data_IF_976396039684
#
_entry.id   IF_976396039684
#
_cell.length_a   1.000
_cell.length_b   1.000
_cell.length_c   1.000
_cell.angle_alpha   90.00
_cell.angle_beta   90.00
_cell.angle_gamma   90.00
#
_symmetry.space_group_name_H-M   'P 1'
#
loop_
_entity.id
_entity.type
_entity.pdbx_description
1 polymer ?
#
# COMPACT_ATOMS: atom_id res chain seq x y z
N UNK A 1 11.62 -9.59 -21.32
CA UNK A 1 11.15 -10.27 -19.90
C UNK A 1 9.95 -10.52 -20.18
N UNK A 2 9.77 -11.28 -20.05
CA UNK A 2 7.49 -11.95 -19.78
C UNK A 2 7.29 -10.66 -18.51
N UNK A 3 5.90 -9.81 -19.32
CA UNK A 3 5.18 -9.37 -18.11
C UNK A 3 4.80 -10.35 -17.03
N UNK A 4 5.44 -10.49 -15.93
CA UNK A 4 4.63 -11.21 -14.69
C UNK A 4 3.39 -10.75 -13.69
N UNK A 5 3.23 -9.27 -14.08
CA UNK A 5 1.88 -8.59 -13.29
C UNK A 5 0.45 -9.62 -13.23
N UNK A 6 0.36 -10.50 -13.92
CA UNK A 6 -0.66 -11.20 -13.84
C UNK A 6 -1.15 -12.35 -12.53
N UNK A 7 0.36 -12.49 -12.76
CA UNK A 7 0.68 -13.83 -11.82
C UNK A 7 1.09 -13.58 -10.11
N UNK A 8 0.35 -12.38 -9.61
CA UNK A 8 0.27 -12.45 -8.37
C UNK A 8 -0.86 -11.70 -7.86
N UNK A 9 -1.19 -11.52 -6.79
CA UNK A 9 -2.64 -11.54 -6.10
C UNK A 9 -2.66 -10.42 -5.76
N UNK A 10 -3.89 -9.64 -6.24
CA UNK A 10 -4.16 -8.66 -5.76
C UNK A 10 -5.81 -8.32 -5.05
N UNK A 11 -5.96 -6.90 -3.97
CA UNK A 11 -7.01 -7.13 -3.59
C UNK A 11 -8.06 -6.24 -4.47
N UNK A 12 -9.55 -7.08 -4.49
CA UNK A 12 -10.33 -6.65 -5.40
C UNK A 12 -12.05 -6.16 -4.43
N UNK A 13 -11.82 -6.23 -3.58
CA UNK A 13 -12.67 -5.89 -2.52
C UNK A 13 -12.65 -6.43 -0.82
N UNK A 14 -13.43 -5.44 -0.05
CA UNK A 14 -13.50 -5.69 1.50
C UNK A 14 -14.54 -6.85 1.44
N UNK A 15 -14.17 -8.19 2.48
CA UNK A 15 -15.39 -8.85 3.01
C UNK A 15 -16.41 -8.54 3.23
N UNK A 16 -16.33 -7.25 3.97
CA UNK A 16 -17.61 -6.27 4.75
C UNK A 16 -18.20 -5.51 3.58
N UNK A 17 -17.87 -6.15 2.81
CA UNK A 17 -19.05 -4.48 1.84
C UNK A 17 -19.10 -5.82 0.47
N UNK A 18 -18.83 -7.34 0.24
CA UNK A 18 -19.59 -8.03 -0.34
C UNK A 18 -20.54 -9.07 -0.52
N UNK A 19 -21.78 -7.91 0.25
CA UNK A 19 -22.92 -8.77 0.27
C UNK A 19 -24.21 -8.91 -0.52
N UNK A 20 -23.97 -8.12 -1.34
CA UNK A 20 -24.48 -7.65 -2.84
C UNK A 20 -23.66 -7.86 -4.35
N UNK A 21 -24.02 -8.62 -5.53
CA UNK A 21 -22.65 -8.75 -6.79
C UNK A 21 -22.38 -7.73 -6.75
N UNK A 22 -20.75 -7.36 -6.57
CA UNK A 22 -20.13 -6.09 -7.20
C UNK A 22 -19.24 -6.56 -8.42
N UNK A 23 -19.66 -5.21 -9.36
CA UNK A 23 -18.61 -5.44 -10.27
C UNK A 23 -17.35 -4.65 -10.48
N UNK A 24 -16.50 -5.02 -10.74
CA UNK A 24 -15.46 -4.06 -10.97
C UNK A 24 -14.23 -3.97 -11.89
N UNK A 25 -13.21 -3.54 -11.96
CA UNK A 25 -11.91 -3.80 -12.95
C UNK A 25 -10.70 -4.56 -12.22
N UNK A 26 -10.08 -5.48 -12.81
CA UNK A 26 -8.79 -5.99 -12.69
C UNK A 26 -8.21 -5.95 -13.81
N UNK A 27 -7.18 -5.38 -14.31
CA UNK A 27 -5.83 -4.98 -15.53
C UNK A 27 -7.15 -4.72 -16.25
N UNK A 28 -7.90 -3.52 -16.54
CA UNK A 28 -8.94 -3.00 -17.57
C UNK A 28 -9.79 -4.29 -17.88
N UNK A 29 -9.77 -5.37 -17.01
CA UNK A 29 -11.17 -6.65 -17.50
C UNK A 29 -12.01 -6.75 -16.41
N UNK A 30 -13.30 -6.42 -16.86
CA UNK A 30 -14.57 -6.44 -15.91
C UNK A 30 -14.53 -8.63 -15.04
N UNK A 31 -14.38 -7.94 -13.83
CA UNK A 31 -14.65 -9.22 -12.74
C UNK A 31 -15.84 -8.78 -11.99
N UNK A 32 -16.73 -9.90 -11.65
CA UNK A 32 -17.89 -9.59 -11.14
C UNK A 32 -17.34 -10.28 -9.31
N UNK A 33 -17.86 -9.86 -8.34
CA UNK A 33 -17.03 -10.66 -6.88
C UNK A 33 -18.89 -10.46 -6.43
N UNK A 34 -18.66 -12.32 -5.46
CA UNK A 34 -20.11 -12.65 -5.52
C UNK A 34 -20.10 -13.29 -3.82
N UNK A 35 -21.17 -13.62 -3.07
CA UNK A 35 -20.81 -14.24 -1.68
C UNK A 35 -22.03 -15.27 -2.11
N UNK A 36 -21.67 -16.58 -1.64
CA UNK A 36 -22.65 -18.08 -1.49
C UNK A 36 -22.73 -18.81 -0.74
N UNK A 37 -23.46 -19.23 -0.70
CA UNK A 37 -22.94 -20.59 0.54
C UNK A 37 -21.60 -21.29 0.77
N UNK A 38 -20.91 -21.01 -0.43
CA UNK A 38 -19.46 -21.91 -0.48
C UNK A 38 -18.82 -20.76 -0.61
N UNK A 39 -18.93 -19.75 -0.33
CA UNK A 39 -17.90 -18.45 0.04
C UNK A 39 -18.02 -17.82 -1.01
N UNK A 40 -16.64 -16.98 -1.01
CA UNK A 40 -16.24 -15.68 -1.91
C UNK A 40 -15.72 -16.52 -3.16
N UNK A 41 -16.97 -15.79 -4.11
CA UNK A 41 -16.05 -16.51 -5.76
C UNK A 41 -16.26 -15.09 -6.49
N UNK A 42 -15.38 -14.57 -7.22
CA UNK A 42 -14.67 -13.92 -8.43
C UNK A 42 -14.59 -14.52 -9.80
N UNK A 43 -15.38 -13.82 -10.53
CA UNK A 43 -15.45 -14.35 -11.97
C UNK A 43 -15.07 -13.42 -13.20
N UNK A 44 -14.22 -13.43 -14.20
CA UNK A 44 -14.31 -12.55 -15.23
C UNK A 44 -15.20 -12.52 -16.26
N UNK A 45 -15.26 -11.55 -17.01
CA UNK A 45 -16.65 -11.63 -18.10
C UNK A 45 -16.14 -13.16 -18.87
N UNK A 46 -17.60 -13.79 -18.71
CA UNK A 46 -17.90 -14.70 -19.32
C UNK A 46 -17.90 -15.99 -18.69
N UNK A 47 -18.03 -15.85 -17.31
CA UNK A 47 -18.07 -16.47 -15.94
C UNK A 47 -17.32 -17.42 -15.51
N UNK A 48 -15.99 -17.45 -15.96
CA UNK A 48 -14.82 -18.06 -15.56
C UNK A 48 -14.56 -18.04 -14.40
N UNK A 49 -14.43 -18.71 -13.40
CA UNK A 49 -14.61 -18.18 -12.01
C UNK A 49 -12.10 -18.53 -11.70
N UNK A 50 -12.23 -17.06 -11.19
CA UNK A 50 -10.78 -16.84 -10.41
C UNK A 50 -10.30 -17.83 -9.11
N UNK A 51 -8.99 -17.74 -8.77
CA UNK A 51 -8.33 -18.42 -7.72
C UNK A 51 -9.01 -17.23 -6.89
N UNK A 52 -9.43 -17.37 -5.88
CA UNK A 52 -9.90 -16.42 -4.33
C UNK A 52 -8.62 -16.68 -3.29
N UNK A 53 -8.53 -15.98 -2.32
CA UNK A 53 -8.07 -15.76 -1.27
C UNK A 53 -8.53 -14.63 -0.26
N UNK A 54 -9.03 -15.26 1.10
CA UNK A 54 -9.54 -14.00 2.15
C UNK A 54 -8.54 -14.08 2.87
N UNK A 55 -7.80 -12.39 3.11
CA UNK A 55 -6.87 -12.15 3.96
C UNK A 55 -6.99 -10.94 4.15
N UNK A 56 -6.29 -10.52 5.62
CA UNK A 56 -6.67 -9.03 5.82
C UNK A 56 -7.64 -8.53 6.01
N UNK A 57 -8.99 -8.72 5.77
CA UNK A 57 -10.21 -8.26 5.81
C UNK A 57 -10.67 -7.95 4.50
N UNK A 58 -10.15 -8.22 3.16
CA UNK A 58 -10.15 -8.29 1.78
C UNK A 58 -10.08 -10.09 1.53
N UNK A 59 -11.12 -9.47 -0.02
CA UNK A 59 -10.92 -10.51 -0.76
C UNK A 59 -10.01 -10.37 -1.92
N UNK A 60 -9.06 -11.58 -2.17
CA UNK A 60 -7.88 -11.28 -2.96
C UNK A 60 -7.81 -12.49 -4.07
N UNK A 61 -7.83 -11.68 -5.42
CA UNK A 61 -7.45 -13.20 -6.82
C UNK A 61 -6.49 -12.86 -7.25
N UNK A 62 -5.97 -13.41 -8.56
CA UNK A 62 -5.09 -13.66 -9.55
C UNK A 62 -5.79 -13.53 -11.35
N UNK A 63 -5.08 -12.84 -11.67
CA UNK A 63 -5.65 -12.82 -13.26
C UNK A 63 -4.95 -14.11 -14.08
N UNK A 64 -3.95 -14.39 -13.21
CA UNK A 64 -2.70 -15.69 -13.94
C UNK A 64 -2.65 -16.86 -13.26
N UNK A 65 -1.83 -17.29 -13.19
CA UNK A 65 -1.10 -18.38 -12.26
C UNK A 65 -0.20 -17.90 -11.34
N UNK A 66 -0.32 -17.55 -9.86
CA UNK A 66 0.66 -17.24 -8.75
C UNK A 66 1.30 -18.26 -8.63
N UNK A 67 2.90 -18.48 -8.10
CA UNK A 67 2.94 -19.72 -7.94
C UNK A 67 4.10 -19.73 -6.35
N UNK A 68 2.83 -18.39 -5.44
CA UNK A 68 3.29 -18.66 -4.57
C UNK A 68 2.29 -18.10 -3.36
N UNK A 69 1.80 -18.00 -2.23
CA UNK A 69 0.83 -17.87 -1.43
C UNK A 69 0.73 -16.41 -1.59
N UNK A 70 0.07 -15.46 -0.89
CA UNK A 70 -0.02 -14.25 -0.34
C UNK A 70 0.84 -14.24 0.94
N UNK A 71 1.94 -12.86 0.70
CA UNK A 71 2.40 -12.74 2.28
C UNK A 71 1.81 -12.51 3.45
N UNK A 72 2.40 -12.85 4.59
CA UNK A 72 1.95 -12.88 6.13
C UNK A 72 2.27 -11.42 6.55
N UNK A 73 1.73 -11.24 7.34
CA UNK A 73 2.04 -10.35 8.36
C UNK A 73 1.81 -10.48 9.77
N UNK A 74 2.77 -11.35 10.74
CA UNK A 74 2.91 -11.78 12.01
C UNK A 74 2.38 -11.25 12.93
N UNK A 75 2.85 -10.10 12.76
CA UNK A 75 2.35 -8.64 13.95
C UNK A 75 1.14 -8.37 13.99
N UNK A 76 0.41 -8.21 12.96
CA UNK A 76 -1.21 -8.15 12.91
C UNK A 76 -1.99 -8.87 13.83
N UNK A 77 -1.42 -10.36 13.28
CA UNK A 77 -2.49 -11.78 13.95
C UNK A 77 -2.11 -11.62 15.66
N UNK A 78 -1.23 -10.60 16.37
CA UNK A 78 -0.80 -10.61 18.00
C UNK A 78 -2.32 -10.05 18.39
N UNK A 79 -3.03 -10.96 19.61
CA UNK A 79 -3.97 -10.43 19.86
C UNK A 79 -4.41 -9.08 20.73
N UNK A 80 -5.42 -8.50 20.64
CA UNK A 80 -5.66 -7.04 21.37
C UNK A 80 -5.99 -6.20 20.34
N UNK A 81 -5.47 -6.23 19.50
CA UNK A 81 -5.55 -5.37 18.37
C UNK A 81 -6.58 -4.74 17.30
N UNK A 82 -6.88 -3.70 17.09
CA UNK A 82 -7.79 -3.50 16.17
C UNK A 82 -7.76 -3.33 15.25
N UNK A 83 -8.97 -4.35 13.54
CA UNK A 83 -8.24 -4.59 12.89
C UNK A 83 -9.33 -3.55 12.13
N UNK A 84 -9.13 -2.32 11.28
CA UNK A 84 -9.58 -1.28 11.10
C UNK A 84 -9.32 -1.47 9.24
N UNK A 85 -10.71 -1.81 8.58
CA UNK A 85 -11.00 -1.02 7.36
C UNK A 85 -11.51 -0.17 7.33
N UNK A 86 -10.58 0.72 6.57
CA UNK A 86 -10.98 2.19 6.27
C UNK A 86 -11.80 2.50 5.22
N UNK A 87 -12.05 1.50 4.36
CA UNK A 87 -12.91 1.57 3.30
C UNK A 87 -11.86 1.80 2.03
N UNK A 88 -12.35 2.19 0.74
CA UNK A 88 -11.30 2.99 -0.72
C UNK A 88 -11.60 3.82 -0.59
N UNK A 89 -10.61 3.98 -1.50
CA UNK A 89 -10.14 5.29 -2.66
C UNK A 89 -9.77 5.24 -4.21
N UNK A 90 -10.59 5.17 -5.27
CA UNK A 90 -10.08 5.58 -6.42
C UNK A 90 -9.43 6.76 -6.66
N UNK A 91 -8.02 6.15 -7.19
CA UNK A 91 -7.16 7.66 -7.74
C UNK A 91 -6.57 7.17 -8.99
N UNK A 92 -6.29 8.50 -9.99
CA UNK A 92 -6.57 8.64 -11.32
C UNK A 92 -4.91 8.64 -11.05
N UNK A 93 -4.17 7.64 -11.61
CA UNK A 93 -2.74 7.69 -10.60
C UNK A 93 -2.03 5.86 -11.44
N UNK A 94 -0.89 5.87 -11.73
CA UNK A 94 -0.81 4.59 -11.65
C UNK A 94 -0.35 3.61 -10.22
N UNK A 95 -0.90 2.78 -10.18
CA UNK A 95 -0.97 1.67 -8.86
C UNK A 95 0.37 1.73 -8.50
N UNK A 96 1.56 1.77 -8.99
CA UNK A 96 2.68 1.92 -8.66
C UNK A 96 2.99 2.96 -8.29
N UNK A 97 2.22 4.33 -8.72
CA UNK A 97 3.01 5.87 -7.66
C UNK A 97 2.11 5.74 -6.86
N UNK A 98 0.74 4.81 -6.46
CA UNK A 98 0.15 5.30 -4.92
C UNK A 98 1.44 4.36 -3.96
N UNK A 99 2.13 3.27 -4.56
CA UNK A 99 2.70 2.33 -3.50
C UNK A 99 4.22 3.33 -3.44
N UNK A 100 4.47 3.85 -4.28
CA UNK A 100 5.62 4.61 -3.98
C UNK A 100 5.45 6.19 -3.11
N UNK A 101 4.11 6.37 -3.80
CA UNK A 101 3.85 7.79 -2.38
C UNK A 101 3.67 7.53 -0.92
N UNK A 102 3.36 6.44 -0.94
CA UNK A 102 3.23 5.39 0.91
C UNK A 102 4.35 5.42 1.15
N UNK A 103 5.75 4.91 0.61
CA UNK A 103 6.88 4.81 0.97
C UNK A 103 7.80 5.89 1.20
N UNK A 104 7.37 6.49 0.14
CA UNK A 104 7.91 8.44 0.22
C UNK A 104 7.88 9.04 1.78
N UNK A 105 8.39 9.50 2.27
CA UNK A 105 8.20 10.08 3.88
C UNK A 105 8.82 11.62 3.74
N UNK A 106 9.64 11.83 2.94
CA UNK A 106 10.12 13.51 2.44
C UNK A 106 8.68 14.28 2.29
N UNK A 107 7.79 13.84 1.45
CA UNK A 107 6.51 14.82 1.61
C UNK A 107 6.19 15.43 2.68
N UNK A 108 5.96 14.45 3.89
CA UNK A 108 5.38 14.69 5.50
C UNK A 108 5.48 15.99 5.99
N UNK A 109 6.42 16.64 5.90
CA UNK A 109 6.24 18.20 5.93
C UNK A 109 6.06 19.07 5.90
N UNK A 110 5.38 18.98 4.05
CA UNK A 110 5.00 20.09 2.72
C UNK A 110 3.50 19.38 2.65
N UNK A 111 2.86 18.21 2.53
CA UNK A 111 1.79 17.73 2.25
C UNK A 111 0.75 17.48 3.29
N UNK A 112 1.12 16.61 4.85
CA UNK A 112 0.84 16.35 5.79
C UNK A 112 0.96 17.19 6.84
N UNK A 113 1.41 18.60 6.72
CA UNK A 113 1.88 19.38 7.50
C UNK A 113 1.13 19.44 8.90
N UNK A 114 1.97 19.51 10.19
CA UNK A 114 1.25 19.21 11.30
C UNK A 114 0.30 17.65 11.63
N UNK A 115 0.81 16.82 10.77
CA UNK A 115 0.00 15.82 11.33
C UNK A 115 1.43 14.66 11.27
N UNK A 116 2.08 14.43 10.27
CA UNK A 116 2.62 13.80 9.84
C UNK A 116 4.18 13.96 9.91
N UNK A 117 4.53 15.30 9.45
CA UNK A 117 6.19 16.37 9.68
C UNK A 117 5.35 17.48 10.38
N UNK A 118 6.48 18.93 10.03
CA UNK A 118 5.89 20.19 10.18
C UNK A 118 7.59 20.74 9.52
N UNK A 119 7.52 22.03 9.24
CA UNK A 119 8.56 23.07 9.28
C UNK A 119 8.67 23.44 10.28
N UNK A 120 10.24 23.47 10.85
CA UNK A 120 11.54 23.16 9.91
C UNK A 120 12.37 21.97 10.07
N UNK A 121 11.71 20.91 10.24
CA UNK A 121 12.13 19.34 10.73
C UNK A 121 11.42 18.94 9.39
N UNK A 122 12.35 19.11 8.53
CA UNK A 122 12.09 18.58 6.86
C UNK A 122 12.73 17.45 6.42
N UNK A 123 14.28 17.41 7.50
CA UNK A 123 15.45 16.93 6.70
C UNK A 123 15.04 14.87 7.30
N UNK A 124 15.48 14.11 6.19
CA UNK A 124 15.18 12.76 5.95
C UNK A 124 16.50 11.89 6.33
N UNK A 125 16.37 11.49 7.61
CA UNK A 125 17.74 11.07 7.85
C UNK A 125 18.22 9.40 7.34
N UNK A 126 19.17 9.49 7.08
CA UNK A 126 20.23 8.56 6.65
C UNK A 126 19.50 6.76 7.16
N UNK A 127 18.72 6.27 6.43
CA UNK A 127 18.23 4.82 6.69
C UNK A 127 18.38 3.88 5.85
N UNK A 128 18.34 2.61 6.17
CA UNK A 128 19.01 1.60 5.12
C UNK A 128 17.95 0.64 4.26
N UNK A 129 18.08 0.30 3.27
CA UNK A 129 17.25 -0.31 2.44
C UNK A 129 17.81 -1.67 1.80
N UNK A 130 17.08 -2.80 1.50
CA UNK A 130 17.51 -3.71 0.69
C UNK A 130 16.33 -4.35 -0.18
N UNK A 131 16.79 -5.21 -0.86
CA UNK A 131 15.78 -6.53 -1.62
C UNK A 131 16.02 -7.56 -1.35
N UNK A 132 15.62 -7.91 -0.35
CA UNK A 132 15.77 -9.82 0.54
C UNK A 132 15.06 -10.44 -0.50
N UNK A 133 16.14 -11.07 -1.27
CA UNK A 133 16.61 -12.34 -2.04
C UNK A 133 15.44 -13.73 -1.32
N UNK A 134 15.65 -13.96 -0.58
CA UNK A 134 14.82 -15.13 -0.37
C UNK A 134 13.40 -15.04 0.42
N UNK A 135 12.49 -13.68 0.29
CA UNK A 135 11.29 -13.60 0.41
C UNK A 135 11.04 -12.50 -0.62
N UNK A 136 11.65 -12.24 -1.73
CA UNK A 136 11.65 -11.85 -2.81
C UNK A 136 11.05 -10.14 -2.29
N UNK A 137 11.79 -9.43 -1.37
CA UNK A 137 10.36 -7.90 -1.09
C UNK A 137 12.06 -6.96 -1.10
N UNK A 138 11.19 -6.09 -0.84
CA UNK A 138 11.95 -4.46 -0.54
C UNK A 138 11.88 -4.35 0.96
N UNK A 139 12.44 -4.04 1.83
CA UNK A 139 12.71 -3.21 3.14
C UNK A 139 13.31 -2.03 3.44
N UNK A 140 13.24 -1.44 3.96
CA UNK A 140 13.08 -0.09 4.67
C UNK A 140 13.34 -0.10 5.97
N UNK A 141 14.82 -0.02 6.60
CA UNK A 141 15.01 -0.40 8.22
C UNK A 141 15.66 0.80 8.75
N UNK A 142 15.49 1.15 10.21
CA UNK A 142 16.18 2.34 10.84
C UNK A 142 15.50 3.80 10.30
N UNK A 143 14.58 4.30 9.93
CA UNK A 143 14.14 4.86 9.28
C UNK A 143 13.24 6.25 10.34
N UNK A 144 13.63 6.66 10.89
CA UNK A 144 12.92 7.91 11.71
C UNK A 144 12.64 9.31 11.23
N UNK A 145 11.41 9.70 11.85
CA UNK A 145 11.26 11.15 10.96
C UNK A 145 10.32 11.73 12.54
N UNK A 146 10.66 12.78 12.44
CA UNK A 146 9.88 13.78 13.82
C UNK A 146 8.37 13.88 13.27
N UNK A 147 7.23 13.71 14.11
CA UNK A 147 5.85 13.61 13.86
C UNK A 147 5.67 14.44 14.94
N UNK A 148 4.67 15.47 14.67
CA UNK A 148 4.01 16.52 15.54
C UNK A 148 2.46 15.73 16.31
N UNK A 149 1.97 14.83 15.43
CA UNK A 149 1.13 14.00 15.56
C UNK A 149 1.63 12.22 15.39
N UNK A 150 2.33 11.96 16.07
CA UNK A 150 2.53 10.13 16.21
C UNK A 150 1.32 9.04 15.95
N UNK A 151 0.61 9.48 16.91
CA UNK A 151 -1.07 8.79 16.85
C UNK A 151 -2.20 9.92 16.97
N UNK A 152 -3.92 9.16 16.77
CA UNK A 152 -4.61 9.94 17.01
C UNK A 152 -4.65 9.89 18.46
N UNK A 153 -4.17 9.37 19.48
CA UNK A 153 -4.34 9.22 21.13
C UNK A 153 -2.47 10.26 21.36
N UNK A 154 -1.86 10.72 20.68
CA UNK A 154 -0.57 11.10 21.02
C UNK A 154 -0.51 12.46 21.37
N UNK A 155 0.22 12.80 22.70
CA UNK A 155 -0.06 14.08 22.82
C UNK A 155 1.79 14.72 22.50
N UNK A 156 1.88 15.37 21.68
CA UNK A 156 3.37 16.09 21.85
C UNK A 156 4.03 15.41 20.68
N UNK A 157 4.76 16.17 19.85
CA UNK A 157 6.29 16.06 19.02
C UNK A 157 7.02 14.94 19.25
N UNK A 158 6.89 13.77 18.81
CA UNK A 158 7.97 12.58 19.25
C UNK A 158 9.28 12.54 17.89
N UNK A 159 10.58 11.82 18.14
CA UNK A 159 10.55 11.25 17.39
C UNK A 159 10.43 9.61 16.90
N UNK A 160 9.35 9.34 15.85
CA UNK A 160 8.77 8.05 15.50
C UNK A 160 9.44 7.31 14.58
N UNK A 161 9.77 5.94 15.43
CA UNK A 161 10.19 4.72 14.01
C UNK A 161 9.59 4.03 13.55
N UNK A 162 10.44 3.89 12.05
CA UNK A 162 9.68 3.23 10.90
C UNK A 162 10.02 2.14 10.52
N UNK A 163 9.54 1.31 10.01
CA UNK A 163 10.10 0.18 8.96
C UNK A 163 9.23 0.19 7.84
N UNK A 164 9.54 -0.24 6.76
CA UNK A 164 8.69 -0.14 5.50
C UNK A 164 8.74 -1.41 4.85
N UNK A 165 7.66 -2.36 3.97
CA UNK A 165 7.66 -3.46 3.94
C UNK A 165 6.92 -3.40 2.33
N UNK A 166 7.93 -3.87 0.97
CA UNK A 166 6.77 -4.12 -0.29
C UNK A 166 7.11 -5.70 -0.43
N UNK A 167 5.99 -6.30 0.26
CA UNK A 167 5.67 -7.87 -0.24
C UNK A 167 5.23 -8.10 -1.48
N UNK A 168 4.32 -7.51 -2.37
CA UNK A 168 4.23 -7.40 -3.52
C UNK A 168 3.83 -6.46 -4.01
N UNK A 169 4.26 -6.55 -5.31
CA UNK A 169 4.03 -5.17 -6.33
C UNK A 169 3.44 -3.90 -6.18
N UNK A 170 1.99 -3.96 -5.70
CA UNK A 170 1.19 -2.98 -5.86
C UNK A 170 0.17 -2.73 -4.04
N UNK A 171 1.27 -3.16 -3.41
CA UNK A 171 1.07 -3.84 -1.62
C UNK A 171 1.97 -2.95 -0.83
N UNK A 172 2.09 -2.43 -0.35
CA UNK A 172 2.75 -1.66 0.96
C UNK A 172 2.24 -2.00 2.56
N UNK A 173 3.60 -2.28 3.26
CA UNK A 173 3.05 -2.79 4.90
C UNK A 173 4.10 -1.47 5.72
N UNK A 174 3.77 -0.83 6.64
CA UNK A 174 4.42 -0.02 7.00
C UNK A 174 4.02 -0.45 8.77
N UNK A 175 5.73 -0.66 9.54
CA UNK A 175 5.23 -1.07 11.20
C UNK A 175 6.07 0.38 11.45
N UNK A 176 5.20 0.95 12.40
CA UNK A 176 5.08 2.81 12.99
C UNK A 176 5.47 2.37 14.55
N UNK A 177 6.02 2.89 15.29
CA UNK A 177 6.00 3.06 16.27
C UNK A 177 4.35 3.27 17.23
N UNK A 178 4.33 2.26 18.05
CA UNK A 178 3.00 2.03 18.84
C UNK A 178 3.42 2.80 20.44
N UNK A 179 2.74 4.28 20.43
CA UNK A 179 2.82 4.67 21.64
C UNK A 179 2.41 4.13 23.00
N UNK A 180 1.31 3.28 23.06
CA UNK A 180 0.53 2.91 23.90
C UNK A 180 1.35 1.25 24.51
N UNK A 181 1.85 0.90 23.34
CA UNK A 181 2.78 -0.54 23.06
C UNK A 181 4.22 -0.19 22.97
N UNK A 182 5.33 0.23 23.35
CA UNK A 182 6.37 0.46 23.15
C UNK A 182 7.47 0.01 22.51
N UNK A 183 6.98 -1.76 22.54
CA UNK A 183 7.93 -2.85 22.26
C UNK A 183 7.13 -3.76 20.83
N UNK A 184 5.73 -2.85 20.92
CA UNK A 184 5.02 -3.29 19.32
C UNK A 184 5.27 -2.57 18.38
N UNK A 185 4.55 -2.75 17.11
CA UNK A 185 4.55 -2.15 15.98
C UNK A 185 2.85 -1.95 15.87
N UNK A 186 2.41 -0.19 15.63
CA UNK A 186 1.07 -0.42 14.67
C UNK A 186 1.74 -1.01 13.50
N UNK A 187 0.82 -1.35 12.86
CA UNK A 187 0.75 -1.78 11.60
C UNK A 187 -0.39 -1.25 10.68
N UNK A 188 0.23 -0.56 9.18
CA UNK A 188 -0.61 0.22 8.57
C UNK A 188 -0.35 -0.52 7.03
N UNK A 189 -1.48 -0.62 5.92
CA UNK A 189 -1.25 -1.30 4.69
C UNK A 189 -2.09 -0.37 3.52
N UNK A 190 -1.16 -0.27 2.73
CA UNK A 190 -1.94 -0.12 1.34
C UNK A 190 -2.11 -1.02 0.61
N UNK A 191 -2.71 -1.66 0.06
CA UNK A 191 -3.69 -2.60 -0.55
C UNK A 191 -4.11 -1.85 -1.89
N UNK A 192 -3.25 -2.19 -3.01
CA UNK A 192 -3.67 -1.57 -4.21
C UNK A 192 -4.40 -1.97 -5.41
N UNK A 193 -5.42 -2.41 -5.84
CA UNK A 193 -6.10 -2.59 -6.98
C UNK A 193 -5.97 -1.90 -8.04
N UNK A 194 -5.24 -2.59 -9.19
CA UNK A 194 -4.73 -2.32 -10.27
C UNK A 194 -6.41 -2.05 -11.57
N UNK A 195 -7.12 -1.37 -11.51
CA UNK A 195 -8.06 -1.11 -12.52
C UNK A 195 -7.94 -0.84 -14.02
N UNK A 196 -6.90 -0.16 -13.88
CA UNK A 196 -6.50 -0.32 -15.70
C UNK A 196 -4.79 0.55 -14.77
N UNK A 197 -3.95 1.00 -16.20
CA UNK A 197 -2.58 0.97 -15.83
C UNK A 197 -2.45 2.45 -15.03
N UNK A 198 -3.74 3.53 -15.22
CA UNK A 198 -3.58 4.97 -14.96
C UNK A 198 -4.30 5.28 -13.97
N UNK A 199 -5.43 3.88 -13.33
CA UNK A 199 -6.45 4.29 -12.32
C UNK A 199 -6.28 2.89 -11.60
N UNK A 200 -6.55 3.20 -9.97
CA UNK A 200 -6.47 2.05 -9.04
C UNK A 200 -7.32 2.55 -8.25
N UNK A 201 -8.20 1.38 -7.22
CA UNK A 201 -8.42 1.34 -5.81
C UNK A 201 -7.68 1.34 -5.32
N UNK A 202 -7.27 2.04 -3.91
CA UNK A 202 -6.65 1.51 -2.69
C UNK A 202 -7.48 1.71 -1.74
N UNK A 203 -6.89 0.81 -0.99
CA UNK A 203 -7.46 0.34 -0.07
C UNK A 203 -6.65 0.00 1.58
N UNK A 204 -6.87 1.29 2.01
CA UNK A 204 -5.65 1.17 3.16
C UNK A 204 -6.47 0.12 4.42
N UNK A 205 -5.26 -0.38 5.21
CA UNK A 205 -5.75 -1.13 6.35
C UNK A 205 -4.99 -1.19 7.38
N UNK A 206 -5.59 -1.41 8.85
CA UNK A 206 -5.04 -1.29 9.91
C UNK A 206 -4.78 -2.40 11.09
N UNK A 207 -3.72 -2.58 11.36
CA UNK A 207 -4.18 -3.36 13.32
C UNK A 207 -2.79 -3.43 14.12
N UNK A 208 -3.72 -1.40 14.78
CA UNK A 208 -3.45 -0.68 15.79
C UNK A 208 -3.69 -1.49 17.22
N UNK A 209 -2.86 -0.98 18.15
CA UNK A 209 -3.41 -0.88 19.29
C UNK A 209 -3.59 0.48 19.99
N UNK A 210 -5.26 0.77 20.00
CA UNK A 210 -5.75 1.97 20.17
C UNK A 210 -7.58 1.71 20.95
N UNK A 211 -6.93 1.66 22.09
CA UNK A 211 -8.26 1.45 23.12
C UNK A 211 -8.26 2.89 23.37
N UNK A 212 -8.55 3.75 22.82
CA UNK A 212 -8.95 5.18 23.28
C UNK A 212 -9.66 5.51 22.41
N UNK A 213 -9.68 5.62 21.06
CA UNK A 213 -9.84 5.85 19.48
C UNK A 213 -11.18 5.16 19.52
N UNK A 214 -12.43 5.65 18.67
CA UNK A 214 -13.28 4.87 18.31
C UNK A 214 -12.51 4.55 17.01
N UNK A 215 -13.74 3.46 16.74
CA UNK A 215 -13.54 2.67 15.04
C UNK A 215 -13.53 4.03 13.86
N UNK A 216 -14.46 5.11 14.31
CA UNK A 216 -15.07 6.10 13.10
C UNK A 216 -13.58 7.01 13.18
N UNK A 217 -13.41 7.41 14.44
CA UNK A 217 -12.04 8.40 14.92
C UNK A 217 -10.99 7.67 13.75
N UNK A 218 -10.42 6.50 13.95
CA UNK A 218 -9.30 6.00 12.92
C UNK A 218 -9.47 5.88 11.42
N UNK A 219 -10.88 5.30 11.03
CA UNK A 219 -10.90 5.77 9.76
C UNK A 219 -10.93 6.53 9.51
N UNK A 220 -11.67 7.97 10.12
CA UNK A 220 -11.71 9.31 9.97
C UNK A 220 -9.90 9.98 9.46
N UNK A 221 -9.27 9.93 10.46
CA UNK A 221 -7.79 9.92 10.71
C UNK A 221 -7.07 9.65 9.59
N UNK A 222 -7.06 8.33 9.08
CA UNK A 222 -6.71 7.54 8.03
C UNK A 222 -7.06 8.25 6.72
N UNK A 223 -8.27 8.54 6.59
CA UNK A 223 -9.10 9.19 5.04
C UNK A 223 -8.34 10.16 5.16
N UNK A 224 -8.17 11.40 5.76
CA UNK A 224 -8.17 12.53 6.06
C UNK A 224 -6.44 12.73 5.40
N UNK A 225 -5.46 11.94 6.04
CA UNK A 225 -4.12 11.96 5.38
C UNK A 225 -3.87 11.32 3.71
N UNK A 226 -4.76 10.51 3.61
CA UNK A 226 -4.71 9.74 2.20
C UNK A 226 -5.70 10.80 1.31
N UNK A 227 -6.39 11.33 1.78
CA UNK A 227 -6.96 12.56 1.04
C UNK A 227 -6.01 14.05 0.52
N UNK A 228 -5.33 13.99 1.04
CA UNK A 228 -4.18 15.04 0.99
C UNK A 228 -3.56 14.52 -0.05
N UNK A 229 -2.52 13.02 0.03
CA UNK A 229 -1.85 12.53 -0.88
C UNK A 229 -2.69 12.51 -2.39
N UNK A 230 -3.91 12.62 -2.34
CA UNK A 230 -4.51 12.15 -3.90
C UNK A 230 -4.08 13.60 -4.91
N UNK A 231 -4.35 14.64 -3.96
CA UNK A 231 -4.39 15.50 -4.68
C UNK A 231 -3.49 15.43 -5.78
N UNK A 232 -2.16 14.94 -4.85
CA UNK A 232 -0.34 15.33 -5.81
C UNK A 232 -0.53 13.75 -6.58
N UNK A 233 -1.09 12.68 -6.30
CA UNK A 233 -0.55 11.30 -7.21
C UNK A 233 -1.86 12.02 -8.48
N UNK A 234 -3.05 12.47 -8.36
CA UNK A 234 -3.77 12.65 -9.72
C UNK A 234 -2.79 13.85 -10.68
N UNK A 235 -2.37 14.43 -9.93
CA UNK A 235 -1.10 15.86 -10.76
C UNK A 235 0.24 14.84 -11.34
N UNK A 236 0.85 14.30 -10.96
CA UNK A 236 1.58 13.64 -11.35
C UNK A 236 2.07 13.21 -12.79
N UNK A 237 2.73 13.85 -13.68
CA UNK A 237 3.03 13.77 -15.42
C UNK A 237 4.73 13.21 -15.01
N UNK A 238 4.53 12.04 -15.90
CA UNK A 238 3.40 11.29 -16.34
C UNK A 238 2.85 10.37 -15.46
N UNK A 239 1.23 9.86 -15.65
CA UNK A 239 0.98 9.44 -14.63
C UNK A 239 1.43 7.94 -14.51
N UNK A 240 2.01 6.75 -15.66
CA UNK A 240 2.48 6.17 -15.12
C UNK A 240 3.86 6.29 -14.69
N UNK A 241 4.53 4.89 -13.68
CA UNK A 241 5.56 5.04 -13.30
C UNK A 241 7.17 4.83 -14.00
N UNK A 242 7.51 5.91 -13.80
CA UNK A 242 9.11 5.92 -15.03
C UNK A 242 10.54 4.51 -13.98
N UNK A 243 10.53 3.76 -14.57
CA UNK A 243 11.14 2.62 -13.80
C UNK A 243 12.39 2.82 -14.67
N UNK A 244 13.08 3.45 -15.50
CA UNK A 244 14.60 3.56 -16.27
C UNK A 244 14.79 4.85 -15.21
N UNK A 245 16.27 4.98 -15.39
CA UNK A 245 17.22 5.83 -14.83
C UNK A 245 16.85 7.28 -15.63
N UNK A 246 16.93 8.39 -15.30
CA UNK A 246 17.09 9.60 -16.16
C UNK A 246 16.09 10.66 -16.03
N UNK A 247 14.50 9.87 -16.35
CA UNK A 247 13.44 10.40 -16.40
C UNK A 247 12.83 11.05 -15.23
N UNK A 248 13.59 10.85 -14.05
CA UNK A 248 13.25 11.38 -12.75
C UNK A 248 14.36 11.33 -12.02
N UNK A 249 14.59 12.24 -11.25
CA UNK A 249 16.22 13.35 -10.49
C UNK A 249 15.56 12.37 -9.11
N UNK A 250 16.09 10.73 -8.42
CA UNK A 250 16.17 10.90 -7.15
C UNK A 250 16.95 11.25 -6.13
N UNK A 251 16.88 11.23 -5.52
CA UNK A 251 18.11 12.14 -3.77
C UNK A 251 18.15 10.81 -3.15
N UNK A 252 19.19 11.41 -1.79
CA UNK A 252 19.31 10.60 -0.82
C UNK A 252 17.53 10.37 -0.25
N UNK A 253 16.72 10.94 0.04
CA UNK A 253 15.87 10.61 0.53
C UNK A 253 14.95 9.66 -0.03
N UNK A 254 15.09 9.24 -1.50
CA UNK A 254 14.02 8.25 -2.16
C UNK A 254 14.91 7.03 -2.02
N UNK A 255 15.55 6.33 -1.10
CA UNK A 255 16.09 5.36 -1.55
C UNK A 255 15.23 4.42 -1.49
N UNK A 256 14.13 4.10 -0.77
CA UNK A 256 13.38 3.14 -0.62
C UNK A 256 12.26 3.11 -2.19
N UNK A 257 11.69 4.57 -2.78
CA UNK A 257 11.35 4.45 -4.17
C UNK A 257 12.52 4.12 -5.11
N UNK A 258 13.90 4.12 -5.12
CA UNK A 258 15.06 3.94 -5.92
C UNK A 258 14.51 2.39 -5.74
N UNK A 259 15.08 1.64 -4.45
CA UNK A 259 15.06 0.01 -4.39
C UNK A 259 13.18 -0.44 -5.01
N UNK A 260 12.56 0.03 -5.05
CA UNK A 260 11.29 -0.50 -5.30
C UNK A 260 11.24 -0.55 -6.73
N UNK A 261 11.40 0.49 -7.46
CA UNK A 261 11.24 0.68 -9.07
C UNK A 261 12.47 -0.44 -9.58
N UNK A 262 13.60 -0.66 -8.50
CA UNK A 262 14.63 -1.69 -9.42
C UNK A 262 13.88 -3.38 -9.10
N UNK A 263 13.58 -3.52 -8.33
CA UNK A 263 12.83 -4.75 -7.68
C UNK A 263 11.66 -4.52 -8.82
N UNK A 264 10.68 -3.55 -9.03
CA UNK A 264 9.57 -3.90 -10.02
C UNK A 264 10.23 -4.91 -11.34
N UNK A 265 11.43 -3.89 -11.98
CA UNK A 265 12.32 -4.30 -13.07
C UNK A 265 12.81 -5.70 -12.80
N UNK A 266 13.30 -6.19 -11.86
CA UNK A 266 13.89 -7.13 -11.33
C UNK A 266 12.93 -8.33 -11.46
N UNK A 267 11.58 -8.46 -10.85
CA UNK A 267 10.71 -9.59 -11.60
C UNK A 267 10.00 -9.28 -12.42
N UNK A 268 10.04 -8.88 -13.25
CA UNK A 268 9.27 -8.58 -14.45
C UNK A 268 8.17 -7.84 -14.39
N UNK A 269 8.10 -7.23 -13.26
CA UNK A 269 6.14 -5.89 -13.44
C UNK A 269 6.27 -5.07 -14.59
N UNK A 270 5.29 -4.93 -15.00
CA UNK A 270 5.61 -3.50 -15.91
C UNK A 270 4.21 -3.20 -16.32
N UNK A 271 3.48 -3.33 -15.68
CA UNK A 271 1.51 -3.03 -15.65
C UNK A 271 1.41 -1.39 -15.05
N UNK A 272 1.26 -0.52 -15.49
CA UNK A 272 1.05 1.14 -15.08
C UNK A 272 2.44 1.17 -14.70
N UNK A 273 3.64 0.85 -15.36
CA UNK A 273 5.23 1.48 -15.23
C UNK A 273 5.46 1.86 -16.86
N UNK A 274 5.95 2.56 -16.63
CA UNK A 274 6.92 3.32 -18.25
C UNK A 274 8.04 2.82 -18.35
N UNK A 275 8.63 2.37 -19.29
CA UNK A 275 9.87 1.74 -19.90
C UNK A 275 10.05 3.06 -20.94
N UNK A 276 11.00 2.89 -21.14
CA UNK A 276 11.54 3.58 -22.08
C UNK A 276 11.67 2.69 -23.52
N UNK A 277 11.03 3.08 -24.58
CA UNK A 277 11.27 2.25 -25.41
C UNK A 277 12.72 1.50 -26.10
N UNK A 278 13.26 0.40 -26.01
CA UNK A 278 14.63 -0.14 -26.20
C UNK A 278 14.81 0.21 -27.53
#
# INVERSE_FOLDING_TARGET
>A
MSDSSKDHWYPVGLLSDIYTPRQTLLFDQEISLTHDDTGFVVKKSGGVSLPTIERFGHLWTSLGQPDHDLFVIPEADTPGRHLVDVGSVKVKCSPLRAVENFLDIAHFPFIHTDILGAEPHTEVDRYKVEIREGVNEVWATKVKFFQPQAAKSAEGGIITEYMYRVPAPTCAVLYKTCPPRPKEWDIITLFVQPLTEEWCEVWPWMALYDDDSTMAEMVSFQQLIFMQDRSILENQIPLKLPLDPGMETPTQADMTSVAYRRWLKRIGYSYGAQMVAA
#
